data_IF_649702013685
#
_entry.id   IF_649702013685
#
_cell.length_a   1.000
_cell.length_b   1.000
_cell.length_c   1.000
_cell.angle_alpha   90.00
_cell.angle_beta   90.00
_cell.angle_gamma   90.00
#
_symmetry.space_group_name_H-M   'P 1'
#
loop_
_entity.id
_entity.type
_entity.pdbx_description
1 polymer ?
#
# COMPACT_ATOMS: atom_id res chain seq x y z
N UNK A 1 -4.57 -2.93 19.60
CA UNK A 1 -5.84 -2.01 18.94
C UNK A 1 -5.71 -1.13 17.69
N UNK A 2 -4.58 -0.51 18.27
CA UNK A 2 -4.10 0.47 17.27
C UNK A 2 -3.06 -0.17 15.77
N UNK A 3 -2.64 -1.34 15.76
CA UNK A 3 -1.93 -2.11 14.66
C UNK A 3 -3.52 -2.41 14.01
N UNK A 4 -4.29 -3.72 14.47
CA UNK A 4 -5.32 -3.62 13.98
C UNK A 4 -6.61 -2.59 13.02
N UNK A 5 -6.44 -1.36 14.14
CA UNK A 5 -7.22 -0.24 13.44
C UNK A 5 -6.25 0.07 12.11
N UNK A 6 -4.94 0.29 11.86
CA UNK A 6 -3.87 0.28 10.73
C UNK A 6 -4.22 -0.80 9.92
N UNK A 7 -4.31 -2.00 9.99
CA UNK A 7 -4.59 -2.95 8.88
C UNK A 7 -6.11 -3.00 8.30
N UNK A 8 -6.97 -2.32 9.18
CA UNK A 8 -8.32 -2.39 9.03
C UNK A 8 -8.23 -1.38 7.29
N UNK A 9 -8.10 0.10 7.78
CA UNK A 9 -7.36 1.08 6.96
C UNK A 9 -6.35 0.54 6.07
N UNK A 10 -5.45 -0.14 5.74
CA UNK A 10 -4.46 -0.69 4.66
C UNK A 10 -5.67 -1.20 3.70
N UNK A 11 -6.09 -2.16 4.30
CA UNK A 11 -7.31 -3.33 3.38
C UNK A 11 -8.23 -1.98 3.08
N UNK A 12 -8.72 -1.18 3.29
CA UNK A 12 -9.41 -0.46 2.90
C UNK A 12 -9.01 0.40 1.57
N UNK A 13 -7.57 0.92 1.52
CA UNK A 13 -6.94 1.90 0.48
C UNK A 13 -7.21 0.24 -0.93
N UNK A 14 -6.41 -0.51 -0.24
CA UNK A 14 -6.22 -1.70 -1.44
C UNK A 14 -7.85 -2.01 -2.06
N UNK A 15 -9.04 -1.96 -0.86
CA UNK A 15 -10.01 -2.43 -1.65
C UNK A 15 -10.40 -1.05 -2.59
N UNK A 16 -10.24 0.37 -2.67
CA UNK A 16 -10.62 1.23 -2.98
C UNK A 16 -10.07 1.16 -4.33
N UNK A 17 -8.67 0.60 -4.19
CA UNK A 17 -7.98 0.78 -5.70
C UNK A 17 -8.74 -0.42 -6.56
N UNK A 18 -9.06 -1.45 -5.85
CA UNK A 18 -9.91 -2.32 -6.43
C UNK A 18 -11.43 -1.54 -7.03
N UNK A 19 -11.85 -1.12 -6.43
CA UNK A 19 -13.04 -0.65 -6.98
C UNK A 19 -13.10 0.19 -7.78
N UNK A 20 -12.18 1.36 -7.90
CA UNK A 20 -11.67 2.04 -9.04
C UNK A 20 -11.57 1.39 -10.22
N UNK A 21 -10.97 0.65 -10.28
CA UNK A 21 -10.44 -0.65 -11.44
C UNK A 21 -11.92 -1.41 -11.92
N UNK A 22 -12.84 -1.67 -11.07
CA UNK A 22 -14.09 -1.77 -11.68
C UNK A 22 -14.62 -0.57 -12.48
N UNK A 23 -14.55 0.26 -11.90
CA UNK A 23 -15.36 1.38 -12.01
C UNK A 23 -14.58 1.81 -13.79
N UNK A 24 -13.08 1.95 -13.88
CA UNK A 24 -12.88 1.88 -15.22
C UNK A 24 -12.92 0.48 -15.84
N UNK A 25 -13.39 -0.68 -15.69
CA UNK A 25 -13.05 -1.88 -16.33
C UNK A 25 -15.06 -1.51 -16.85
N UNK A 26 -15.40 -0.84 -16.79
CA UNK A 26 -17.04 -0.54 -16.93
C UNK A 26 -17.05 0.18 -18.19
N UNK A 27 -16.12 1.47 -18.16
CA UNK A 27 -15.85 2.52 -18.91
C UNK A 27 -15.11 2.07 -20.16
N UNK A 28 -14.37 0.71 -19.88
CA UNK A 28 -13.59 0.23 -21.08
C UNK A 28 -13.44 -0.93 -20.83
N UNK A 29 -14.63 -1.57 -20.95
CA UNK A 29 -14.62 -3.64 -21.31
C UNK A 29 -13.84 -4.18 -22.25
N UNK A 30 -13.17 -3.89 -23.03
CA UNK A 30 -12.13 -4.12 -23.78
C UNK A 30 -10.51 -4.58 -23.00
N UNK A 31 -10.29 -3.71 -22.09
CA UNK A 31 -8.92 -3.74 -21.16
C UNK A 31 -9.01 -4.69 -19.99
N UNK A 32 -9.25 -5.67 -20.20
CA UNK A 32 -9.25 -7.15 -19.76
C UNK A 32 -8.21 -6.89 -18.40
N UNK A 33 -7.42 -6.21 -18.47
CA UNK A 33 -5.83 -6.07 -17.38
C UNK A 33 -6.35 -5.37 -16.66
N UNK A 34 -7.59 -4.49 -16.25
CA UNK A 34 -8.17 -3.84 -15.17
C UNK A 34 -9.47 -4.87 -14.34
N UNK A 35 -10.06 -6.08 -14.83
CA UNK A 35 -10.73 -6.64 -14.34
C UNK A 35 -9.63 -7.73 -13.75
N UNK A 36 -8.61 -8.12 -14.35
CA UNK A 36 -7.67 -9.23 -13.46
C UNK A 36 -6.43 -8.08 -12.11
N UNK A 37 -6.37 -7.09 -12.51
CA UNK A 37 -6.00 -6.32 -12.12
C UNK A 37 -6.71 -6.27 -10.52
N UNK A 38 -8.13 -5.50 -10.96
CA UNK A 38 -9.05 -5.88 -10.02
C UNK A 38 -9.32 -7.38 -8.95
N UNK A 39 -9.21 -7.82 -9.50
CA UNK A 39 -9.76 -9.30 -8.94
C UNK A 39 -8.18 -9.93 -8.17
N UNK A 40 -7.10 -9.27 -8.28
CA UNK A 40 -5.44 -9.32 -7.92
C UNK A 40 -5.46 -8.07 -6.63
N UNK A 41 -6.18 -7.48 -6.32
CA UNK A 41 -6.09 -6.39 -5.68
C UNK A 41 -7.11 -6.90 -4.53
N UNK A 42 -8.23 -7.69 -4.83
CA UNK A 42 -9.28 -8.07 -4.00
C UNK A 42 -8.48 -9.17 -3.23
N UNK A 43 -7.77 -10.30 -3.96
CA UNK A 43 -7.07 -11.33 -3.29
C UNK A 43 -5.78 -10.63 -2.45
N UNK A 44 -5.59 -10.03 -2.97
CA UNK A 44 -4.25 -9.23 -1.88
C UNK A 44 -4.84 -8.75 -0.40
N UNK A 45 -6.00 -7.37 -0.55
CA UNK A 45 -6.70 -7.56 0.92
C UNK A 45 -6.98 -8.86 1.08
N UNK A 46 -7.96 -9.83 0.98
CA UNK A 46 -8.34 -10.55 2.10
C UNK A 46 -6.66 -11.71 2.34
N UNK A 47 -5.69 -11.60 1.26
CA UNK A 47 -4.27 -12.21 1.93
C UNK A 47 -3.73 -11.27 3.34
N UNK A 48 -4.04 -10.10 3.38
CA UNK A 48 -3.80 -8.80 4.30
C UNK A 48 -4.50 -9.11 5.37
N UNK A 49 -6.03 -9.34 5.81
CA UNK A 49 -7.11 -9.37 6.33
C UNK A 49 -6.55 -10.82 6.89
N UNK A 50 -6.28 -12.23 6.14
CA UNK A 50 -5.67 -13.46 6.99
C UNK A 50 -4.88 -13.27 7.35
N UNK A 51 -3.48 -12.52 7.21
CA UNK A 51 -2.03 -12.05 8.80
C UNK A 51 -2.47 -12.55 10.02
N UNK A 52 -2.02 -13.10 10.24
CA UNK A 52 -1.42 -13.06 12.27
C UNK A 52 -1.21 -11.83 12.78
N UNK A 53 -1.93 -11.67 13.60
CA UNK A 53 -2.38 -10.05 14.44
C UNK A 53 -0.57 -9.98 14.99
N UNK A 54 0.37 -11.19 15.09
CA UNK A 54 1.60 -11.28 15.60
C UNK A 54 2.51 -10.84 14.40
N UNK A 55 2.11 -11.02 12.94
CA UNK A 55 3.03 -11.23 12.00
C UNK A 55 3.56 -10.01 11.95
N UNK A 56 4.73 -10.28 11.82
CA UNK A 56 6.37 -9.59 12.07
C UNK A 56 6.03 -9.13 11.00
N UNK A 57 6.23 -8.67 9.86
CA UNK A 57 6.27 -8.15 8.84
C UNK A 57 5.52 -6.72 9.03
N UNK A 58 4.27 -7.47 9.05
CA UNK A 58 3.13 -6.18 8.96
C UNK A 58 3.31 -5.10 10.31
N UNK A 59 3.70 -6.11 11.66
CA UNK A 59 4.32 -5.08 12.80
C UNK A 59 5.56 -4.04 12.28
N UNK A 60 6.06 -4.43 11.53
CA UNK A 60 7.35 -3.68 11.10
C UNK A 60 6.91 -2.49 10.15
N UNK A 61 5.91 -3.07 9.31
CA UNK A 61 5.54 -1.48 8.60
C UNK A 61 4.84 -0.94 8.98
N UNK A 62 3.92 -0.91 10.33
CA UNK A 62 3.12 -0.36 10.82
C UNK A 62 3.96 0.89 11.84
N UNK A 63 5.22 0.05 12.13
CA UNK A 63 6.17 0.52 13.32
C UNK A 63 6.74 2.19 12.16
N UNK A 64 7.03 1.57 11.23
CA UNK A 64 7.72 1.98 10.12
C UNK A 64 7.00 3.36 9.26
N UNK A 65 5.32 3.23 9.77
CA UNK A 65 4.43 4.36 8.98
C UNK A 65 4.34 4.83 10.30
N UNK A 66 4.40 4.65 11.20
CA UNK A 66 4.07 5.50 12.56
C UNK A 66 5.52 6.80 12.74
N UNK A 67 6.35 5.47 12.35
CA UNK A 67 7.85 6.84 12.67
C UNK A 67 7.81 7.84 11.38
N UNK A 68 6.89 7.79 10.54
CA UNK A 68 7.00 8.27 9.03
C UNK A 68 6.30 9.28 9.24
N UNK A 69 4.74 8.92 9.82
CA UNK A 69 4.14 10.08 10.48
C UNK A 69 4.19 11.23 11.32
N UNK A 70 5.31 10.73 12.08
CA UNK A 70 6.00 11.74 13.17
C UNK A 70 6.96 12.40 12.75
N UNK A 71 7.65 11.66 11.18
CA UNK A 71 9.00 12.57 11.22
C UNK A 71 7.89 14.15 10.16
N UNK A 72 6.85 13.23 9.07
CA UNK A 72 5.76 14.42 8.95
C UNK A 72 5.75 15.27 9.35
N UNK A 73 4.74 15.15 11.02
CA UNK A 73 4.48 15.99 11.74
C UNK A 73 5.69 17.06 12.06
N UNK A 74 6.87 16.52 12.45
CA UNK A 74 8.19 16.88 12.95
C UNK A 74 8.47 18.19 11.81
N UNK A 75 8.76 18.08 10.16
CA UNK A 75 9.19 18.67 9.31
C UNK A 75 8.63 19.09 8.57
N UNK A 76 7.80 19.94 8.78
CA UNK A 76 6.99 20.79 7.34
C UNK A 76 7.04 20.72 6.02
N UNK A 77 7.31 20.26 5.03
CA UNK A 77 7.20 20.22 3.91
C UNK A 77 6.90 18.80 2.92
N UNK A 78 7.39 18.83 1.55
CA UNK A 78 6.60 17.65 0.73
C UNK A 78 7.16 16.47 0.53
N UNK A 79 7.40 16.08 1.66
CA UNK A 79 7.71 14.23 1.44
C UNK A 79 6.38 13.70 1.92
N UNK A 80 5.48 14.22 2.53
CA UNK A 80 3.77 14.00 2.76
C UNK A 80 3.53 13.24 1.56
N UNK A 81 3.08 14.49 0.87
CA UNK A 81 2.79 14.31 -0.09
C UNK A 81 3.37 12.67 -1.20
N UNK A 82 4.09 12.75 -1.35
CA UNK A 82 5.68 11.54 -2.25
C UNK A 82 5.29 10.21 -1.54
N UNK A 83 5.25 10.22 -0.20
CA UNK A 83 4.72 8.98 0.39
C UNK A 83 3.53 7.99 0.08
N UNK A 84 2.25 9.59 -0.14
CA UNK A 84 1.17 9.19 -0.69
C UNK A 84 1.35 9.02 -1.55
N UNK A 85 1.73 9.34 -2.66
CA UNK A 85 1.97 9.12 -4.15
C UNK A 85 2.49 7.99 -4.33
N UNK A 86 3.56 7.53 -3.75
CA UNK A 86 4.23 6.48 -3.86
C UNK A 86 3.60 4.90 -3.51
N UNK A 87 2.67 5.26 -2.37
CA UNK A 87 1.66 4.00 -2.12
C UNK A 87 0.64 4.00 -3.08
N UNK A 88 -0.11 4.84 -3.95
CA UNK A 88 -1.19 5.05 -4.91
C UNK A 88 -0.38 4.75 -5.94
N UNK A 89 0.64 4.77 -6.34
CA UNK A 89 1.61 4.65 -7.64
C UNK A 89 1.96 2.92 -7.39
N UNK A 90 1.81 2.60 -6.27
CA UNK A 90 2.39 0.81 -5.83
C UNK A 90 0.99 0.30 -5.78
N UNK A 91 -0.02 0.60 -5.39
CA UNK A 91 -1.69 0.11 -6.21
C UNK A 91 -2.11 0.52 -7.38
N UNK A 92 -1.79 1.62 -7.84
CA UNK A 92 -2.10 1.85 -9.77
C UNK A 92 -1.26 0.89 -10.38
N UNK A 93 -0.36 0.72 -9.98
CA UNK A 93 0.69 -0.09 -11.14
C UNK A 93 0.11 -1.38 -10.88
N UNK A 94 -0.65 -1.98 -9.69
CA UNK A 94 -0.47 -3.39 -9.38
C UNK A 94 -1.48 -3.81 -10.66
N UNK A 95 -0.98 -5.27 -10.88
CA UNK A 95 -1.34 -6.30 -11.73
C UNK A 95 -1.20 -4.74 -13.30
N UNK A 96 -1.35 -3.92 -13.84
CA UNK A 96 -1.13 -3.28 -15.05
C UNK A 96 0.02 -3.00 -15.43
N UNK A 97 0.92 -2.36 -14.95
CA UNK A 97 1.96 -1.86 -15.06
C UNK A 97 3.44 -3.06 -14.00
N UNK A 98 3.03 -3.19 -13.00
CA UNK A 98 3.09 -4.17 -12.41
C UNK A 98 2.66 -5.75 -12.10
N UNK A 99 3.47 -6.90 -12.37
CA UNK A 99 3.57 -8.14 -11.96
C UNK A 99 2.04 -8.25 -10.97
N UNK A 100 0.93 -8.62 -10.16
CA UNK A 100 0.55 -9.04 -8.84
C UNK A 100 1.72 -9.59 -8.27
N UNK A 101 1.35 -9.38 -7.08
CA UNK A 101 2.87 -10.52 -5.84
C UNK A 101 1.42 -11.71 -5.26
N UNK A 102 2.60 -12.64 -5.67
CA UNK A 102 2.04 -14.11 -5.23
C UNK A 102 1.54 -14.27 -4.29
N UNK A 103 2.17 -13.16 -2.74
CA UNK A 103 1.97 -13.23 -1.54
C UNK A 103 1.83 -11.64 -1.13
N UNK A 104 1.02 -11.54 0.04
CA UNK A 104 0.74 -10.87 0.59
C UNK A 104 2.19 -9.81 1.25
N UNK A 105 3.14 -11.01 1.52
CA UNK A 105 4.69 -10.45 2.36
C UNK A 105 5.43 -9.83 1.08
N UNK A 106 5.14 -10.11 -0.03
CA UNK A 106 5.61 -9.77 -1.31
C UNK A 106 5.16 -8.46 -1.12
N UNK A 107 4.30 -7.73 -1.12
CA UNK A 107 3.54 -6.43 -1.04
C UNK A 107 3.80 -5.96 0.47
N UNK A 108 4.01 -6.06 1.42
CA UNK A 108 4.34 -5.67 2.20
C UNK A 108 6.10 -5.24 2.26
N UNK A 109 6.72 -5.92 1.61
CA UNK A 109 8.22 -5.66 1.69
C UNK A 109 8.69 -4.71 0.74
N UNK A 110 7.48 -4.91 -0.52
CA UNK A 110 8.00 -3.13 -1.37
C UNK A 110 7.10 -2.26 -0.35
N UNK A 111 6.59 -2.16 0.21
CA UNK A 111 5.72 -1.14 0.62
C UNK A 111 6.64 -0.63 1.89
N UNK A 112 6.98 -1.56 2.66
CA UNK A 112 8.23 -1.51 3.48
C UNK A 112 9.44 -0.83 2.92
N UNK A 113 9.85 -0.97 1.96
CA UNK A 113 11.28 -0.86 0.92
C UNK A 113 11.05 1.03 0.43
N UNK A 114 9.35 1.51 0.05
CA UNK A 114 9.01 2.31 0.20
C UNK A 114 9.32 3.66 1.15
N UNK A 115 8.43 2.92 1.98
CA UNK A 115 8.84 3.58 3.49
C UNK A 115 9.88 3.80 4.04
N UNK A 116 10.93 2.65 4.23
CA UNK A 116 12.33 3.04 4.46
C UNK A 116 13.31 4.21 3.69
N UNK A 117 13.09 4.10 2.32
CA UNK A 117 13.51 5.08 1.54
C UNK A 117 12.72 6.82 1.97
N UNK A 118 11.90 6.58 1.82
CA UNK A 118 11.43 8.26 2.58
C UNK A 118 11.85 8.48 3.55
N UNK A 119 11.72 7.52 4.43
CA UNK A 119 12.38 7.90 6.07
C UNK A 119 13.96 8.32 5.72
N UNK A 120 14.63 7.53 5.13
CA UNK A 120 15.98 7.69 4.85
C UNK A 120 16.23 9.11 4.53
N UNK A 121 15.00 9.83 2.96
CA UNK A 121 15.13 11.11 2.85
C UNK A 121 15.18 12.01 4.37
N UNK A 122 14.32 11.84 4.79
CA UNK A 122 13.97 12.70 5.95
C UNK A 122 14.88 13.25 6.78
N UNK A 123 15.24 11.79 7.16
CA UNK A 123 16.85 11.45 8.08
C UNK A 123 17.71 12.29 7.50
N UNK A 124 17.98 12.22 6.07
CA UNK A 124 19.41 13.44 5.60
C UNK A 124 19.27 14.67 5.40
N UNK A 125 17.35 15.09 5.54
CA UNK A 125 17.30 16.16 5.39
C UNK A 125 17.36 17.03 6.63
N UNK A 126 17.09 16.07 8.13
CA UNK A 126 17.16 16.54 9.30
C UNK A 126 18.76 17.20 10.05
#
# INVERSE_FOLDING_TARGET
>A
MELEAWRTALVREIERAAEWRAEKAVADPEDTRLADSQKALYSLAEQVKALPSDDAELNALYKEEAELAELQRATVGEPEARYHDAKEDLLGAYGIDHAPFDTADGFLKVLRNRVDETITEYRLRA
#
